data_IF_853851138283
#
_entry.id   IF_853851138283
#
_cell.length_a   1.000
_cell.length_b   1.000
_cell.length_c   1.000
_cell.angle_alpha   90.00
_cell.angle_beta   90.00
_cell.angle_gamma   90.00
#
_symmetry.space_group_name_H-M   'P 1'
#
loop_
_entity.id
_entity.type
_entity.pdbx_description
1 polymer ?
#
# COMPACT_ATOMS: atom_id res chain seq x y z
N UNK A 1 -21.69 7.41 8.61
CA UNK A 1 -20.37 7.08 8.59
C UNK A 1 -20.42 5.72 7.82
N UNK A 2 -20.13 6.14 6.46
CA UNK A 2 -19.27 4.55 5.73
C UNK A 2 -19.42 5.29 4.30
N UNK A 3 -18.38 5.84 4.14
CA UNK A 3 -17.70 6.44 2.81
C UNK A 3 -16.53 5.61 2.38
N UNK A 4 -16.00 4.56 3.51
CA UNK A 4 -14.81 3.99 3.42
C UNK A 4 -14.59 2.49 2.34
N UNK A 5 -15.57 2.40 1.44
CA UNK A 5 -15.89 1.53 0.57
C UNK A 5 -16.65 1.57 -0.86
N UNK A 6 -16.68 3.14 -1.11
CA UNK A 6 -17.25 3.11 -2.56
C UNK A 6 -15.76 3.37 -3.53
N UNK A 7 -15.75 2.72 -4.27
CA UNK A 7 -14.50 2.50 -4.71
C UNK A 7 -14.43 3.91 -6.13
N UNK A 8 -13.64 4.15 -6.69
CA UNK A 8 -13.83 5.50 -7.42
C UNK A 8 -14.26 4.34 -8.82
N UNK A 9 -15.41 4.16 -9.33
CA UNK A 9 -15.92 3.93 -10.55
C UNK A 9 -15.94 2.11 -10.00
N UNK A 10 -16.70 1.49 -10.88
CA UNK A 10 -16.44 0.28 -10.58
C UNK A 10 -14.72 -0.31 -10.46
N UNK A 11 -14.22 -0.05 -9.44
CA UNK A 11 -13.22 -1.19 -9.11
C UNK A 11 -13.53 -2.49 -9.30
N UNK A 12 -12.34 -2.99 -10.22
CA UNK A 12 -13.13 -4.54 -10.53
C UNK A 12 -11.76 -5.32 -9.81
N UNK A 13 -10.95 -5.27 -9.14
CA UNK A 13 -9.58 -5.69 -8.74
C UNK A 13 -9.50 -5.07 -7.47
N UNK A 14 -9.43 -5.65 -6.40
CA UNK A 14 -8.99 -5.29 -5.16
C UNK A 14 -7.88 -5.77 -4.54
N UNK A 15 -6.69 -5.53 -3.93
CA UNK A 15 -5.11 -6.27 -3.64
C UNK A 15 -5.15 -5.55 -1.99
N UNK A 16 -4.91 -6.07 -1.12
CA UNK A 16 -5.02 -6.10 0.07
C UNK A 16 -3.12 -6.34 1.25
N UNK A 17 -2.28 -5.98 1.09
CA UNK A 17 -1.12 -6.41 1.38
C UNK A 17 -1.19 -5.84 3.12
N UNK A 18 -1.14 -7.49 3.84
CA UNK A 18 -0.49 -7.23 5.34
C UNK A 18 0.85 -7.42 5.41
N UNK A 19 1.03 -6.04 5.60
CA UNK A 19 2.56 -5.39 6.07
C UNK A 19 3.21 -5.71 7.59
N UNK A 20 2.94 -6.90 8.21
CA UNK A 20 3.17 -7.04 9.42
C UNK A 20 4.61 -6.12 10.24
N UNK A 21 5.02 -5.58 9.78
CA UNK A 21 7.19 -5.34 9.61
C UNK A 21 7.11 -4.36 9.38
N UNK A 22 5.70 -3.41 8.57
CA UNK A 22 5.97 -2.13 8.03
C UNK A 22 6.16 -0.82 8.74
N UNK A 23 7.00 0.04 8.71
CA UNK A 23 6.82 1.04 9.79
C UNK A 23 5.90 1.88 9.58
N UNK A 24 5.38 2.73 10.72
CA UNK A 24 3.96 3.74 10.47
C UNK A 24 4.38 4.92 10.67
N UNK A 25 5.38 5.38 10.86
CA UNK A 25 6.44 6.65 10.68
C UNK A 25 6.82 6.71 9.38
N UNK A 26 6.95 8.20 8.90
CA UNK A 26 7.33 8.56 8.14
C UNK A 26 8.84 8.82 8.20
N UNK A 27 9.34 9.13 9.27
CA UNK A 27 11.02 8.69 9.66
C UNK A 27 11.60 7.45 9.51
N UNK A 28 11.80 7.34 8.29
CA UNK A 28 12.55 6.31 7.93
C UNK A 28 13.68 6.60 6.42
N UNK A 29 14.77 6.26 6.36
CA UNK A 29 15.45 6.23 5.44
C UNK A 29 15.18 5.78 4.08
N UNK A 30 14.79 6.59 3.03
CA UNK A 30 14.10 6.27 1.62
C UNK A 30 15.18 5.10 0.57
N UNK A 31 16.18 5.72 1.09
CA UNK A 31 17.22 4.98 0.01
C UNK A 31 17.24 3.07 1.23
N UNK A 32 16.70 3.32 2.45
CA UNK A 32 16.69 1.90 3.51
C UNK A 32 15.14 1.53 3.45
N UNK A 33 14.07 1.06 2.35
CA UNK A 33 13.12 0.47 2.00
C UNK A 33 13.01 -0.93 3.10
N UNK A 34 13.87 -2.24 2.57
CA UNK A 34 14.17 -3.08 3.51
C UNK A 34 13.89 -3.31 4.63
N UNK A 35 15.02 -2.04 5.07
CA UNK A 35 15.09 -1.98 6.58
C UNK A 35 14.09 -1.35 7.40
N UNK A 36 12.95 -0.48 6.93
CA UNK A 36 11.79 -0.12 6.92
C UNK A 36 10.40 -0.94 7.06
N UNK A 37 10.91 -2.38 7.60
CA UNK A 37 9.91 -3.17 8.16
C UNK A 37 9.13 -3.70 6.61
N UNK A 38 10.49 -3.79 5.64
CA UNK A 38 9.68 -4.51 4.27
C UNK A 38 9.28 -3.38 3.41
N UNK A 39 9.29 -2.18 3.67
CA UNK A 39 8.51 -1.56 2.55
C UNK A 39 8.82 -1.61 1.41
N UNK A 40 10.21 -2.02 1.06
CA UNK A 40 10.71 -2.40 -0.46
C UNK A 40 9.04 -3.66 -1.28
N UNK A 41 8.86 -4.39 -0.24
CA UNK A 41 7.66 -5.48 -0.78
C UNK A 41 7.04 -4.30 -0.88
N UNK A 42 6.38 -3.53 -0.52
CA UNK A 42 4.95 -3.07 0.04
C UNK A 42 4.99 -2.40 -1.50
N UNK A 43 6.08 -1.20 -1.81
CA UNK A 43 6.15 -0.79 -3.15
C UNK A 43 6.33 -1.39 -4.21
N UNK A 44 6.90 -2.70 -4.35
CA UNK A 44 7.47 -3.66 -5.42
C UNK A 44 5.43 -3.80 -5.64
N UNK A 45 4.55 -4.36 -4.33
CA UNK A 45 3.23 -4.95 -4.74
C UNK A 45 2.33 -3.85 -5.40
N UNK A 46 2.78 -2.48 -4.93
CA UNK A 46 1.96 -1.24 -5.29
C UNK A 46 2.29 -1.30 -7.15
N UNK A 47 3.66 -1.01 -7.11
CA UNK A 47 3.66 -1.33 -8.49
C UNK A 47 3.16 -2.35 -9.76
N UNK A 48 3.54 -3.20 -9.34
CA UNK A 48 3.07 -4.42 -9.42
C UNK A 48 1.38 -4.38 -9.94
N UNK A 49 0.52 -4.45 -8.91
CA UNK A 49 -0.56 -3.87 -9.19
C UNK A 49 -1.30 -2.93 -9.62
N UNK A 50 -1.25 -1.79 -10.11
CA UNK A 50 -0.98 -0.62 -10.71
C UNK A 50 -0.45 -0.08 -11.60
N UNK A 51 0.72 -0.88 -12.39
CA UNK A 51 1.51 -0.39 -13.23
C UNK A 51 1.43 -1.11 -14.55
N UNK A 52 1.61 -0.18 -15.84
CA UNK A 52 1.46 -0.97 -17.30
C UNK A 52 2.61 -0.31 -17.63
N UNK A 53 2.89 -0.68 -19.20
CA UNK A 53 3.75 -0.32 -19.84
C UNK A 53 4.03 1.09 -19.94
N UNK A 54 2.52 1.45 -20.37
CA UNK A 54 1.97 2.66 -20.90
C UNK A 54 0.65 3.03 -19.63
N UNK A 55 1.07 3.47 -19.18
CA UNK A 55 -0.34 4.31 -18.19
C UNK A 55 -0.30 3.85 -16.59
N UNK A 56 -1.61 3.32 -16.41
CA UNK A 56 -1.79 2.77 -15.12
C UNK A 56 -2.92 1.85 -15.09
N UNK A 57 -3.41 1.25 -14.20
CA UNK A 57 -4.27 0.47 -13.80
C UNK A 57 -5.64 1.14 -13.76
N UNK A 58 -6.62 2.06 -14.15
CA UNK A 58 -7.66 2.57 -13.45
C UNK A 58 -8.88 2.01 -12.88
N UNK A 59 -8.71 0.34 -13.31
CA UNK A 59 -9.75 -0.33 -12.36
C UNK A 59 -9.48 -1.12 -11.16
N UNK A 60 -8.43 -1.13 -10.85
CA UNK A 60 -7.55 -1.62 -9.17
C UNK A 60 -7.74 0.06 -8.24
N UNK A 61 -7.79 -0.73 -7.05
CA UNK A 61 -7.61 -0.48 -6.04
C UNK A 61 -6.30 -1.38 -4.73
N UNK A 62 -5.53 -0.46 -4.51
CA UNK A 62 -4.38 -1.23 -3.86
C UNK A 62 -4.58 -0.76 -1.71
N UNK A 63 -4.53 -1.49 -1.34
CA UNK A 63 -4.58 -1.23 0.27
C UNK A 63 -3.43 -2.18 0.60
N UNK A 64 -2.36 -1.07 1.19
CA UNK A 64 -1.42 -1.40 2.00
C UNK A 64 -1.83 -1.41 3.99
N UNK A 65 -1.99 -2.32 4.67
CA UNK A 65 -2.03 -2.62 6.02
C UNK A 65 -0.52 -2.45 6.49
N UNK A 66 0.17 -1.44 7.41
CA UNK A 66 1.39 -1.33 7.91
C UNK A 66 1.14 -1.47 9.49
N UNK A 67 1.20 -2.68 9.82
CA UNK A 67 1.51 -2.76 11.63
C UNK A 67 2.96 -2.82 12.40
N UNK A 68 3.84 -1.95 11.89
CA UNK A 68 5.06 -2.07 12.28
C UNK A 68 4.85 -1.19 13.38
N UNK A 69 6.21 -0.94 14.08
CA UNK A 69 5.90 0.71 14.91
C UNK A 69 6.13 1.74 14.39
N UNK A 70 6.05 2.50 15.09
CA UNK A 70 5.37 2.97 16.42
C UNK A 70 3.86 3.17 16.57
N UNK A 71 3.07 3.16 15.71
CA UNK A 71 1.58 3.22 15.91
C UNK A 71 0.88 2.51 14.90
N UNK A 72 0.81 1.12 14.89
CA UNK A 72 -0.03 0.63 14.07
C UNK A 72 -1.12 0.34 14.57
N UNK A 73 -2.26 0.16 13.55
CA UNK A 73 -2.32 -0.16 12.15
C UNK A 73 -2.12 1.35 11.50
N UNK A 74 -1.39 1.81 10.19
CA UNK A 74 -1.65 2.12 9.29
C UNK A 74 -2.55 1.90 7.79
N UNK A 75 -3.21 2.52 7.51
CA UNK A 75 -3.54 1.40 6.05
C UNK A 75 -3.70 3.10 5.33
N UNK A 76 -3.05 2.50 4.05
CA UNK A 76 -2.97 3.64 3.01
C UNK A 76 -3.82 2.79 1.93
N UNK A 77 -4.47 3.90 0.98
CA UNK A 77 -5.43 3.57 -0.30
C UNK A 77 -4.32 4.22 -1.75
#
# INVERSE_FOLDING_TARGET
MNAFLKPPGKARRIFVVKASMAVTSPDFNPAGLASAGRMDVVARAAIAALSLKSGVREDVLFYAVLEGPPRPPVTIE
#
